data_IF_670198924334
#
_entry.id   IF_670198924334
#
_cell.length_a   1.000
_cell.length_b   1.000
_cell.length_c   1.000
_cell.angle_alpha   90.00
_cell.angle_beta   90.00
_cell.angle_gamma   90.00
#
_symmetry.space_group_name_H-M   'P 1'
#
loop_
_entity.id
_entity.type
_entity.pdbx_description
1 polymer ?
#
# COMPACT_ATOMS: atom_id res chain seq x y z
N UNK A 1 3.86 -7.07 1.20
CA UNK A 1 4.26 -7.20 -0.97
C UNK A 1 5.49 -7.68 -1.45
N UNK A 2 5.67 -8.61 -2.32
CA UNK A 2 6.67 -9.18 -2.57
C UNK A 2 7.77 -8.01 -2.58
N UNK A 3 8.85 -8.04 -2.22
CA UNK A 3 9.79 -7.52 -2.51
C UNK A 3 11.33 -7.76 -3.27
N UNK A 4 12.20 -7.45 -4.35
CA UNK A 4 12.85 -7.53 -4.76
C UNK A 4 14.17 -7.24 -3.83
N UNK A 5 15.13 -8.34 -3.38
CA UNK A 5 16.13 -7.97 -2.97
C UNK A 5 17.32 -7.01 -3.82
N UNK A 6 17.62 -6.12 -3.27
CA UNK A 6 18.85 -5.41 -4.51
C UNK A 6 20.25 -6.59 -4.38
N UNK A 7 20.35 -6.35 -5.43
CA UNK A 7 21.87 -7.25 -5.49
C UNK A 7 22.90 -6.61 -6.42
N UNK A 8 23.48 -5.30 -5.47
CA UNK A 8 24.74 -4.42 -6.07
C UNK A 8 24.51 -4.10 -7.25
N UNK A 9 25.15 -3.98 -7.99
CA UNK A 9 25.60 -3.27 -9.46
C UNK A 9 24.82 -3.66 -10.57
N UNK A 10 23.97 -5.18 -10.26
CA UNK A 10 23.15 -5.80 -11.23
C UNK A 10 21.92 -5.32 -11.07
N UNK A 11 21.33 -4.28 -10.29
CA UNK A 11 20.38 -3.33 -10.00
C UNK A 11 19.65 -3.30 -11.21
N UNK A 12 18.21 -3.89 -11.86
CA UNK A 12 17.64 -2.61 -12.98
C UNK A 12 16.62 -2.31 -12.27
N UNK A 13 16.25 -1.15 -12.80
CA UNK A 13 15.04 -0.27 -12.18
C UNK A 13 13.58 -0.97 -12.61
N UNK A 14 14.03 -0.60 -14.54
CA UNK A 14 12.47 -1.16 -15.51
C UNK A 14 12.32 -2.32 -14.68
N UNK A 15 13.26 -3.42 -14.55
CA UNK A 15 12.84 -4.83 -14.14
C UNK A 15 12.39 -4.90 -12.98
N UNK A 16 12.41 -3.88 -11.83
CA UNK A 16 11.75 -3.56 -10.73
C UNK A 16 10.31 -3.10 -10.47
N UNK A 17 10.29 -2.15 -11.64
CA UNK A 17 9.06 -1.52 -11.54
C UNK A 17 8.50 -2.72 -12.38
N UNK A 18 8.63 -3.44 -13.23
CA UNK A 18 7.65 -4.20 -13.81
C UNK A 18 7.24 -5.45 -12.98
N UNK A 19 8.32 -5.76 -12.39
CA UNK A 19 8.01 -7.21 -11.24
C UNK A 19 7.23 -6.55 -10.23
N UNK A 20 7.16 -5.18 -9.55
CA UNK A 20 6.04 -4.79 -8.55
C UNK A 20 5.00 -4.63 -9.40
N UNK A 21 4.89 -4.30 -10.89
CA UNK A 21 3.51 -3.91 -11.44
C UNK A 21 2.78 -5.20 -11.34
N UNK A 22 3.48 -5.98 -11.98
CA UNK A 22 2.89 -7.33 -11.99
C UNK A 22 1.85 -7.82 -10.70
N UNK A 23 2.86 -7.92 -9.25
CA UNK A 23 2.70 -8.63 -8.52
C UNK A 23 1.29 -7.39 -7.98
N UNK A 24 1.38 -6.28 -7.65
CA UNK A 24 0.12 -5.31 -7.86
C UNK A 24 -1.52 -6.36 -8.51
N UNK A 25 -0.90 -6.08 -9.56
CA UNK A 25 -2.04 -6.49 -10.90
C UNK A 25 -2.68 -8.40 -10.60
N UNK A 26 -1.63 -9.17 -9.60
CA UNK A 26 -2.49 -10.29 -9.88
C UNK A 26 -2.74 -10.54 -7.98
N UNK A 27 -2.17 -9.61 -7.53
CA UNK A 27 -2.48 -9.94 -5.57
C UNK A 27 -4.04 -9.55 -5.39
N UNK A 28 -4.95 -10.24 -4.99
CA UNK A 28 -5.85 -9.81 -4.26
C UNK A 28 -6.29 -9.12 -3.07
N UNK A 29 -5.09 -9.21 -2.35
CA UNK A 29 -5.15 -8.02 -0.91
C UNK A 29 -4.02 -7.48 -1.63
N UNK A 30 -4.24 -6.02 -1.01
CA UNK A 30 -3.08 -5.39 -1.35
C UNK A 30 -2.61 -3.84 -0.05
N UNK A 31 -1.82 -4.27 0.91
CA UNK A 31 -1.98 -3.46 1.63
C UNK A 31 -0.52 -2.06 1.76
N UNK A 32 -1.12 -1.33 1.53
CA UNK A 32 -0.08 -0.08 1.56
C UNK A 32 -0.07 0.76 2.87
N UNK A 33 1.36 0.62 3.17
CA UNK A 33 1.58 1.01 4.56
C UNK A 33 2.62 2.55 4.44
N UNK A 34 1.90 3.38 4.80
CA UNK A 34 2.68 4.81 5.01
C UNK A 34 2.97 5.05 6.50
N UNK A 35 4.73 4.71 6.33
CA UNK A 35 5.58 5.16 7.61
C UNK A 35 5.65 5.97 8.43
N UNK A 36 6.22 5.79 9.73
CA UNK A 36 6.79 7.40 10.00
C UNK A 36 7.84 7.78 9.58
N UNK A 37 7.80 9.27 8.92
CA UNK A 37 9.23 9.62 8.31
C UNK A 37 10.13 10.13 9.34
N UNK A 38 11.45 9.20 8.91
CA UNK A 38 12.16 8.94 10.00
C UNK A 38 13.56 10.06 9.66
N UNK A 39 13.45 10.02 8.73
CA UNK A 39 14.68 10.66 7.76
C UNK A 39 14.49 11.35 6.49
N UNK A 40 14.76 12.73 6.55
CA UNK A 40 14.57 13.62 5.45
C UNK A 40 15.83 13.23 4.47
N UNK A 41 15.65 13.44 3.27
CA UNK A 41 17.14 12.48 2.16
C UNK A 41 16.60 14.26 1.09
N UNK A 42 17.81 15.08 1.20
CA UNK A 42 17.57 16.20 0.49
C UNK A 42 17.11 16.10 -0.93
N UNK A 43 16.57 16.99 -1.87
CA UNK A 43 15.93 16.36 -3.20
C UNK A 43 15.25 15.18 -3.72
N UNK A 44 14.68 14.45 -2.20
CA UNK A 44 13.97 13.04 -3.12
C UNK A 44 13.16 13.54 -1.86
N UNK A 45 11.72 13.15 -2.49
CA UNK A 45 10.13 13.07 -1.49
C UNK A 45 9.98 11.68 -0.89
N UNK A 46 9.59 11.72 0.48
CA UNK A 46 9.74 10.66 1.02
C UNK A 46 8.34 9.78 0.49
N UNK A 47 8.38 8.72 0.36
CA UNK A 47 7.31 7.70 0.01
C UNK A 47 6.69 7.93 -1.31
N UNK A 48 7.39 9.00 -2.12
CA UNK A 48 6.64 9.12 -3.54
C UNK A 48 6.40 8.32 -4.65
N UNK A 49 6.54 7.32 -3.99
CA UNK A 49 5.84 5.82 -5.16
C UNK A 49 5.15 5.37 -4.73
N UNK A 50 5.06 5.09 -3.24
CA UNK A 50 3.78 4.97 -2.74
C UNK A 50 2.59 5.33 -2.89
N UNK A 51 2.73 7.01 -2.24
CA UNK A 51 1.42 7.75 -2.68
C UNK A 51 1.29 7.75 -4.29
N UNK A 52 1.66 7.40 -5.19
CA UNK A 52 1.49 7.20 -6.73
C UNK A 52 0.88 6.22 -6.90
N UNK A 53 1.44 4.79 -6.26
CA UNK A 53 0.49 3.59 -6.50
C UNK A 53 -0.84 3.55 -5.11
N UNK A 54 -0.55 4.29 -4.21
CA UNK A 54 -2.14 4.44 -3.80
C UNK A 54 -3.20 5.00 -4.54
N UNK A 55 -3.02 6.45 -4.84
CA UNK A 55 -3.97 7.28 -6.10
C UNK A 55 -4.53 6.01 -6.94
N UNK A 56 -3.46 5.41 -7.49
CA UNK A 56 -4.03 4.55 -8.79
C UNK A 56 -4.73 3.85 -8.34
N UNK A 57 -4.01 2.71 -7.49
CA UNK A 57 -4.87 1.51 -6.77
C UNK A 57 -6.44 1.80 -6.08
N UNK A 58 -6.56 2.65 -5.23
CA UNK A 58 -7.44 3.27 -4.97
C UNK A 58 -9.00 3.84 -6.03
N UNK A 59 -8.13 4.15 -7.38
CA UNK A 59 -8.96 4.82 -8.33
C UNK A 59 -9.18 3.24 -9.06
N UNK A 60 -8.57 2.73 -9.20
CA UNK A 60 -8.92 1.12 -9.72
C UNK A 60 -9.86 0.12 -9.27
N UNK A 61 -9.65 0.40 -7.61
CA UNK A 61 -11.01 -0.12 -7.13
C UNK A 61 -12.14 -0.16 -7.38
N UNK A 62 -12.41 1.32 -7.80
CA UNK A 62 -13.81 1.25 -7.83
C UNK A 62 -14.58 -0.15 -9.20
N UNK A 63 -13.56 -0.69 -9.93
CA UNK A 63 -13.94 -0.98 -11.23
C UNK A 63 -13.52 -2.28 -11.18
N UNK A 64 -12.72 -2.88 -10.13
CA UNK A 64 -11.95 -4.25 -10.09
C UNK A 64 -12.75 -5.02 -8.75
N UNK A 65 -13.53 -5.83 -8.66
CA UNK A 65 -14.24 -6.00 -7.57
C UNK A 65 -14.13 -7.13 -6.64
N UNK A 66 -12.60 -7.72 -6.84
CA UNK A 66 -12.40 -9.05 -6.52
C UNK A 66 -10.93 -8.41 -5.42
N UNK A 67 -10.60 -7.13 -5.40
CA UNK A 67 -9.57 -6.49 -5.20
C UNK A 67 -9.85 -5.73 -4.10
N UNK A 68 -8.87 -6.34 -2.85
CA UNK A 68 -9.16 -5.53 -1.70
C UNK A 68 -8.16 -5.19 -1.18
N UNK A 69 -7.94 -3.60 -1.25
CA UNK A 69 -7.38 -2.69 -0.74
C UNK A 69 -7.46 -2.31 1.15
N UNK A 70 -6.17 -2.07 1.37
CA UNK A 70 -6.36 -1.94 2.87
C UNK A 70 -4.64 -0.90 2.60
N UNK A 71 -5.26 0.16 3.84
CA UNK A 71 -4.40 1.57 3.96
C UNK A 71 -3.94 1.55 5.21
N UNK A 72 -2.62 1.36 6.10
CA UNK A 72 -2.32 1.86 7.25
C UNK A 72 -1.29 3.19 7.05
N UNK A 73 -1.45 3.90 7.68
CA UNK A 73 -0.85 5.55 7.80
C UNK A 73 -0.46 5.61 9.36
N UNK A 74 0.77 5.69 9.06
CA UNK A 74 0.95 6.35 10.59
C UNK A 74 1.10 7.85 11.12
N UNK A 75 0.40 7.93 12.23
CA UNK A 75 0.00 9.39 12.03
C UNK A 75 0.97 10.52 11.90
N UNK A 76 2.45 9.85 11.85
CA UNK A 76 3.54 11.18 11.82
C UNK A 76 4.21 11.08 10.42
N UNK A 77 3.30 10.66 9.55
CA UNK A 77 3.43 10.51 8.21
C UNK A 77 2.69 11.38 7.74
N UNK A 78 3.90 12.17 6.76
CA UNK A 78 3.41 14.13 6.10
C UNK A 78 2.44 13.84 5.09
N UNK A 79 1.14 14.33 5.46
CA UNK A 79 -0.20 14.17 5.17
C UNK A 79 -0.99 13.24 5.50
N UNK A 80 -0.86 12.75 6.47
CA UNK A 80 -1.55 11.54 6.95
C UNK A 80 -3.02 11.88 6.87
N UNK A 81 -3.65 13.38 7.88
CA UNK A 81 -4.89 13.95 7.78
C UNK A 81 -5.51 14.03 6.89
N UNK A 82 -4.76 14.52 5.47
CA UNK A 82 -5.65 14.68 4.39
C UNK A 82 -5.47 13.28 3.76
N UNK A 83 -4.75 12.44 3.93
CA UNK A 83 -4.94 11.24 2.46
C UNK A 83 -5.73 10.44 3.14
N UNK A 84 -6.39 10.48 4.61
CA UNK A 84 -7.26 9.58 5.57
C UNK A 84 -8.74 10.16 5.24
N UNK A 85 -8.41 11.55 5.28
CA UNK A 85 -10.00 12.17 4.86
C UNK A 85 -10.37 11.88 3.63
N UNK A 86 -9.28 11.92 2.49
CA UNK A 86 -9.71 11.83 0.87
C UNK A 86 -10.32 10.54 1.00
N UNK A 87 -9.81 9.19 1.43
CA UNK A 87 -10.02 7.96 1.00
C UNK A 87 -11.46 7.86 2.31
N UNK A 88 -11.40 8.16 3.44
CA UNK A 88 -12.61 8.28 3.63
C UNK A 88 -13.81 8.90 3.05
N UNK A 89 -13.81 10.08 2.56
CA UNK A 89 -14.76 10.70 1.70
C UNK A 89 -15.27 9.58 -0.03
N UNK A 90 -13.92 9.40 -0.16
CA UNK A 90 -14.12 9.01 -1.62
C UNK A 90 -14.19 7.53 -1.90
N UNK A 91 -13.98 6.58 -0.66
CA UNK A 91 -13.63 5.25 -0.84
C UNK A 91 -14.24 4.39 0.66
N UNK A 92 -15.43 4.64 0.94
CA UNK A 92 -15.87 4.57 2.25
C UNK A 92 -15.14 3.02 2.51
N UNK A 93 -15.41 2.24 1.63
CA UNK A 93 -15.04 0.56 2.17
C UNK A 93 -13.58 0.22 2.33
N UNK A 94 -12.99 0.95 1.71
CA UNK A 94 -11.46 0.50 2.87
C UNK A 94 -10.89 1.04 3.69
N UNK A 95 -10.50 -0.03 4.62
CA UNK A 95 -10.16 -0.05 5.48
C UNK A 95 -8.91 1.21 6.18
N UNK A 96 -8.35 1.39 7.04
CA UNK A 96 -7.58 2.33 7.46
C UNK A 96 -7.40 2.52 8.80
N UNK A 97 -5.84 1.89 8.92
CA UNK A 97 -5.87 2.08 10.42
C UNK A 97 -4.16 2.86 10.38
N UNK A 98 -3.74 3.00 11.57
CA UNK A 98 -2.77 3.98 12.10
C UNK A 98 -1.66 2.87 12.25
N UNK A 99 -1.72 1.63 13.04
CA UNK A 99 -0.19 0.60 13.20
C UNK A 99 -0.55 -0.32 12.16
N UNK A 100 0.51 -0.55 11.67
CA UNK A 100 1.05 -2.08 10.77
C UNK A 100 0.57 -3.18 11.35
N UNK A 101 0.70 -3.20 12.33
CA UNK A 101 0.40 -4.53 13.50
C UNK A 101 -1.40 -4.77 12.87
N UNK A 102 -2.28 -3.77 13.46
CA UNK A 102 -3.88 -4.27 13.03
C UNK A 102 -4.12 -4.18 11.61
N UNK A 103 -3.06 -3.91 10.62
CA UNK A 103 -3.30 -4.38 9.09
C UNK A 103 -3.16 -5.49 8.97
N UNK A 104 -2.23 -6.18 9.78
CA UNK A 104 -1.73 -7.48 9.30
C UNK A 104 -2.92 -8.37 9.85
N UNK A 105 -2.87 -8.02 11.47
CA UNK A 105 -4.28 -8.41 12.04
C UNK A 105 -5.76 -8.91 11.08
N UNK A 106 -5.91 -7.49 10.47
CA UNK A 106 -6.87 -7.57 9.32
C UNK A 106 -6.69 -8.45 8.33
N UNK A 107 -5.70 -9.08 8.14
CA UNK A 107 -5.48 -9.34 6.45
C UNK A 107 -5.41 -10.73 6.93
N UNK A 108 -4.89 -11.15 8.44
CA UNK A 108 -4.88 -12.48 8.74
C UNK A 108 -6.35 -13.11 8.99
N UNK A 109 -7.32 -12.14 9.70
CA UNK A 109 -8.61 -12.69 9.96
C UNK A 109 -9.30 -12.90 8.54
N UNK A 110 -9.15 -11.84 7.61
CA UNK A 110 -10.28 -12.46 6.90
C UNK A 110 -9.32 -13.84 5.77
N UNK A 111 -8.18 -13.81 5.43
CA UNK A 111 -7.91 -14.81 4.62
C UNK A 111 -8.10 -16.48 5.75
N UNK A 112 -8.58 -16.42 6.87
CA UNK A 112 -8.73 -17.30 7.86
C UNK A 112 -10.70 -17.32 7.71
N UNK A 113 -11.17 -16.41 7.24
CA UNK A 113 -12.50 -16.89 6.72
C UNK A 113 -12.76 -17.28 5.43
N UNK A 114 -11.95 -16.85 4.55
CA UNK A 114 -12.02 -17.27 3.39
C UNK A 114 -11.48 -18.98 2.97
N UNK A 115 -10.56 -19.12 4.42
CA UNK A 115 -10.54 -20.73 4.12
C UNK A 115 -11.38 -21.83 5.09
N UNK A 116 -11.85 -21.37 5.80
CA UNK A 116 -13.63 -21.89 6.68
C UNK A 116 -14.11 -21.79 5.73
N UNK A 117 -14.61 -21.22 4.17
CA UNK A 117 -15.56 -21.41 3.42
C UNK A 117 -15.09 -22.42 2.75
#
# INVERSE_FOLDING_TARGET
SPRREYIGDNFDYNKQVEWETYYLNISNIILFWLPKEIEHIEGRSFAQTTRFELGEWLAKSLYIPNKQIIVGIDSSFKGSRYIKKRIQNNYEDIPIFTKLKDCCDFIINKLNLEVEK
#
